data_IF_838657226225
#
_entry.id   IF_838657226225
#
_cell.length_a   1.000
_cell.length_b   1.000
_cell.length_c   1.000
_cell.angle_alpha   90.00
_cell.angle_beta   90.00
_cell.angle_gamma   90.00
#
_symmetry.space_group_name_H-M   'P 1'
#
loop_
_entity.id
_entity.type
_entity.pdbx_description
1 polymer ?
#
# COMPACT_ATOMS: atom_id res chain seq x y z
N UNK A 1 -3.54 35.65 7.67
CA UNK A 1 -3.19 34.60 8.40
C UNK A 1 -2.08 33.79 6.92
N UNK A 2 -1.10 33.02 7.71
CA UNK A 2 0.15 32.68 6.71
C UNK A 2 -0.31 31.60 5.72
N UNK A 3 -0.36 31.96 4.24
CA UNK A 3 -0.31 30.61 3.33
C UNK A 3 0.61 29.78 4.15
N UNK A 4 0.36 28.36 4.75
CA UNK A 4 1.37 27.32 4.24
C UNK A 4 1.55 27.37 3.22
N UNK A 5 3.23 26.97 3.04
CA UNK A 5 3.40 26.96 1.75
C UNK A 5 2.94 25.97 0.83
N UNK A 6 3.11 26.36 -0.55
CA UNK A 6 2.70 24.60 -1.14
C UNK A 6 4.03 24.28 -1.10
N UNK A 7 3.48 22.61 -0.47
CA UNK A 7 4.82 21.71 -1.00
C UNK A 7 4.25 20.47 -2.05
N UNK A 8 5.42 19.46 -2.09
CA UNK A 8 4.99 18.46 -2.15
C UNK A 8 3.79 17.39 -1.92
N UNK A 9 4.57 17.30 -0.46
CA UNK A 9 3.49 16.53 1.01
C UNK A 9 2.14 17.25 0.62
N UNK A 10 2.02 18.52 0.71
CA UNK A 10 0.71 19.39 0.65
C UNK A 10 -0.17 19.05 -0.35
N UNK A 11 0.33 19.07 -1.87
CA UNK A 11 0.06 18.58 -3.35
C UNK A 11 -0.43 17.01 -3.06
N UNK A 12 0.16 16.27 -2.47
CA UNK A 12 0.10 14.57 -2.53
C UNK A 12 -1.13 14.15 -1.80
N UNK A 13 -1.19 14.91 -0.71
CA UNK A 13 -2.40 14.66 0.15
C UNK A 13 -3.13 15.25 -0.36
N UNK A 14 -3.46 16.52 -0.64
CA UNK A 14 -4.52 16.77 -1.53
C UNK A 14 -5.28 16.01 -2.56
N UNK A 15 -4.22 15.39 -3.48
CA UNK A 15 -4.64 14.65 -4.59
C UNK A 15 -5.15 13.01 -3.57
N UNK A 16 -4.48 12.93 -2.35
CA UNK A 16 -4.94 11.51 -1.79
C UNK A 16 -6.31 11.58 -1.10
N UNK A 17 -6.81 12.78 -0.63
CA UNK A 17 -8.13 13.32 -0.21
C UNK A 17 -8.70 13.31 -1.39
N UNK A 18 -8.62 13.66 -2.69
CA UNK A 18 -9.74 13.59 -3.52
C UNK A 18 -9.65 12.28 -4.05
N UNK A 19 -8.72 11.47 -4.25
CA UNK A 19 -9.15 9.83 -4.60
C UNK A 19 -9.80 9.09 -3.76
N UNK A 20 -9.76 9.49 -2.27
CA UNK A 20 -10.34 8.98 -0.64
C UNK A 20 -11.96 9.00 -1.25
N UNK A 21 -12.35 10.55 -1.73
CA UNK A 21 -13.47 10.82 -1.51
C UNK A 21 -14.20 10.71 -2.49
N UNK A 22 -14.03 10.95 -3.36
CA UNK A 22 -14.25 10.83 -4.82
C UNK A 22 -14.21 9.64 -5.95
N UNK A 23 -12.96 8.80 -5.42
CA UNK A 23 -12.26 7.78 -6.41
C UNK A 23 -11.11 8.32 -7.33
N UNK A 24 -10.17 7.79 -7.70
CA UNK A 24 -8.82 8.10 -8.18
C UNK A 24 -9.18 8.65 -10.02
N UNK A 25 -9.92 8.27 -10.17
CA UNK A 25 -10.36 8.80 -11.55
C UNK A 25 -11.37 10.12 -11.56
N UNK A 26 -11.50 10.91 -10.27
CA UNK A 26 -11.81 11.85 -10.25
C UNK A 26 -10.98 13.43 -10.13
N UNK A 27 -9.31 12.12 -9.97
CA UNK A 27 -8.32 13.27 -9.85
C UNK A 27 -7.55 13.84 -10.61
N UNK A 28 -7.87 15.03 -11.00
CA UNK A 28 -7.11 15.92 -12.32
C UNK A 28 -6.82 16.89 -11.42
N UNK A 29 -5.62 17.62 -12.72
CA UNK A 29 -4.91 18.78 -12.20
C UNK A 29 -5.93 19.80 -12.16
N UNK A 30 -6.90 20.23 -12.65
CA UNK A 30 -8.14 21.27 -12.37
C UNK A 30 -8.61 20.95 -10.90
N UNK A 31 -9.38 19.82 -10.48
CA UNK A 31 -9.69 19.40 -9.06
C UNK A 31 -8.79 19.57 -8.13
N UNK A 32 -7.62 19.16 -8.32
CA UNK A 32 -6.59 19.53 -7.42
C UNK A 32 -6.33 21.33 -7.23
N UNK A 33 -6.37 21.96 -8.37
CA UNK A 33 -5.44 23.27 -8.44
C UNK A 33 -6.52 23.94 -7.47
N UNK A 34 -8.23 23.59 -7.71
CA UNK A 34 -9.05 24.05 -7.22
C UNK A 34 -9.47 24.11 -5.57
N UNK A 35 -9.04 22.77 -5.39
CA UNK A 35 -9.20 22.05 -4.07
C UNK A 35 -7.35 22.81 -3.33
N UNK A 36 -6.43 23.32 -3.66
CA UNK A 36 -5.62 24.10 -3.04
C UNK A 36 -5.36 25.47 -3.36
N UNK A 37 -6.47 26.04 -3.69
CA UNK A 37 -6.27 27.18 -4.40
C UNK A 37 -5.44 27.99 -5.10
N UNK A 38 -4.67 27.30 -6.22
CA UNK A 38 -3.69 27.61 -6.48
C UNK A 38 -3.60 27.49 -8.29
N UNK A 39 -3.01 28.37 -8.86
CA UNK A 39 -2.52 27.16 -10.56
C UNK A 39 -2.39 25.96 -11.01
N UNK A 40 -2.93 25.77 -11.94
CA UNK A 40 -1.79 24.16 -12.45
C UNK A 40 -0.55 24.09 -12.18
N UNK A 41 -0.11 25.27 -13.39
CA UNK A 41 1.74 25.73 -13.26
C UNK A 41 2.22 25.55 -11.50
N UNK A 42 1.30 26.36 -11.18
CA UNK A 42 2.24 26.12 -9.28
C UNK A 42 2.16 24.59 -8.68
N UNK A 43 1.76 23.55 -9.52
CA UNK A 43 1.57 22.07 -8.95
C UNK A 43 2.34 21.56 -9.62
N UNK A 44 2.67 21.61 -11.08
CA UNK A 44 3.78 20.99 -11.67
C UNK A 44 5.15 21.52 -11.23
N UNK A 45 5.47 22.73 -10.37
CA UNK A 45 6.56 22.71 -9.66
C UNK A 45 6.87 21.81 -8.84
N UNK A 46 5.89 20.92 -8.07
CA UNK A 46 6.20 19.75 -6.84
C UNK A 46 6.14 18.79 -7.83
N UNK A 47 5.43 18.29 -8.34
CA UNK A 47 5.11 17.10 -9.25
C UNK A 47 5.04 17.53 -11.21
N UNK A 48 6.48 17.45 -11.41
CA UNK A 48 6.76 18.05 -12.65
C UNK A 48 6.53 16.57 -13.31
N UNK A 49 6.41 15.45 -13.30
CA UNK A 49 6.24 14.11 -13.72
C UNK A 49 5.34 14.26 -15.19
N UNK A 50 5.29 14.18 -16.49
CA UNK A 50 4.77 13.89 -17.41
C UNK A 50 3.87 12.56 -17.69
N UNK A 51 4.29 11.67 -16.62
CA UNK A 51 3.29 10.52 -16.24
C UNK A 51 2.01 10.77 -15.61
N UNK A 52 1.00 9.67 -16.08
CA UNK A 52 -0.76 10.17 -15.51
C UNK A 52 -0.45 10.77 -13.76
N UNK A 53 -0.98 12.07 -13.64
CA UNK A 53 -0.91 12.64 -12.74
C UNK A 53 -1.22 11.49 -10.83
N UNK A 54 -2.32 10.62 -11.63
CA UNK A 54 -2.33 9.14 -10.58
C UNK A 54 -0.83 8.67 -10.15
N UNK A 55 0.20 8.34 -11.54
CA UNK A 55 0.67 7.36 -11.44
C UNK A 55 2.13 7.75 -10.40
N UNK A 56 1.75 9.70 -10.43
CA UNK A 56 3.01 10.59 -9.91
C UNK A 56 2.58 10.46 -8.22
N UNK A 57 1.01 10.45 -7.87
CA UNK A 57 0.44 10.82 -7.09
C UNK A 57 0.57 9.34 -6.18
N UNK A 58 0.84 8.05 -6.72
CA UNK A 58 0.57 6.73 -6.25
C UNK A 58 1.99 6.90 -5.71
N UNK A 59 2.79 6.93 -6.58
CA UNK A 59 4.58 7.09 -6.04
C UNK A 59 5.28 7.69 -5.39
N UNK A 60 4.71 9.08 -5.11
CA UNK A 60 4.61 10.00 -4.17
C UNK A 60 4.42 9.73 -2.81
N UNK A 61 3.14 9.22 -2.52
CA UNK A 61 2.42 8.55 -1.95
C UNK A 61 3.33 7.48 -0.91
N UNK A 62 4.36 6.90 -2.15
CA UNK A 62 4.99 5.87 -0.93
C UNK A 62 6.20 6.47 -0.11
N UNK A 63 6.50 7.34 0.12
CA UNK A 63 7.90 8.56 0.67
C UNK A 63 7.07 7.93 2.03
N UNK A 64 6.20 7.68 2.60
CA UNK A 64 5.93 7.72 4.17
C UNK A 64 6.25 6.34 4.11
N UNK A 65 6.81 5.18 3.70
CA UNK A 65 7.17 3.97 3.37
C UNK A 65 8.09 4.21 4.38
N UNK A 66 8.51 3.26 5.65
CA UNK A 66 10.04 3.39 5.91
C UNK A 66 10.68 2.49 4.73
N UNK A 67 12.07 2.90 4.82
CA UNK A 67 13.37 2.04 3.66
C UNK A 67 13.70 1.02 4.32
N UNK A 68 13.99 -0.24 4.19
CA UNK A 68 14.11 -1.27 4.73
C UNK A 68 15.94 -0.57 4.59
N UNK A 69 16.26 -0.82 5.90
CA UNK A 69 17.47 -1.64 6.20
C UNK A 69 18.32 -2.86 5.82
N UNK A 70 19.07 -3.11 4.64
CA UNK A 70 19.60 -4.26 3.96
C UNK A 70 20.90 -4.99 5.23
N UNK A 71 20.84 -3.93 6.42
CA UNK A 71 22.28 -4.71 7.43
C UNK A 71 21.28 -4.99 8.39
N UNK A 72 20.30 -4.77 8.40
CA UNK A 72 19.24 -4.81 9.69
C UNK A 72 18.82 -5.90 9.47
N UNK A 73 17.94 -6.83 10.44
CA UNK A 73 17.05 -8.02 10.86
C UNK A 73 16.20 -8.28 9.71
N UNK A 74 16.41 -9.02 9.13
CA UNK A 74 15.30 -9.84 7.83
C UNK A 74 14.19 -9.06 8.07
N UNK A 75 13.52 -10.28 9.57
CA UNK A 75 12.30 -10.00 10.23
C UNK A 75 11.79 -8.19 10.48
N UNK A 76 12.76 -7.63 11.11
CA UNK A 76 12.07 -6.74 11.83
C UNK A 76 12.17 -5.43 10.88
N UNK A 77 13.17 -5.40 9.46
CA UNK A 77 13.00 -4.33 8.59
C UNK A 77 12.15 -4.88 7.49
N UNK A 78 11.51 -6.02 6.75
CA UNK A 78 10.93 -6.21 6.32
C UNK A 78 9.90 -5.96 6.61
N UNK A 79 9.21 -6.48 8.08
CA UNK A 79 8.49 -5.70 8.71
C UNK A 79 7.74 -4.54 9.12
N UNK A 80 8.34 -3.59 8.84
CA UNK A 80 8.74 -2.16 9.37
C UNK A 80 8.36 -1.36 7.62
N UNK A 81 9.11 -1.84 7.31
CA UNK A 81 8.81 -1.63 5.37
C UNK A 81 7.04 -2.01 5.08
N UNK A 82 6.53 -3.16 5.01
CA UNK A 82 5.56 -4.03 4.41
C UNK A 82 4.01 -3.18 5.69
N UNK A 83 4.68 -2.91 7.21
CA UNK A 83 2.94 -2.26 7.76
C UNK A 83 3.55 -1.00 7.25
N UNK A 84 4.41 0.02 7.23
CA UNK A 84 4.27 1.20 6.82
C UNK A 84 3.12 1.28 5.52
N UNK A 85 3.32 0.46 4.76
CA UNK A 85 2.70 0.15 3.17
C UNK A 85 1.28 0.04 3.59
N UNK A 86 1.21 -1.34 4.72
CA UNK A 86 0.22 -1.37 5.04
C UNK A 86 -0.57 -0.23 5.11
N UNK A 87 -0.26 0.65 6.05
CA UNK A 87 -0.84 1.48 6.98
C UNK A 87 -1.36 2.96 5.79
N UNK A 88 -0.23 3.29 5.03
CA UNK A 88 -0.68 3.68 4.19
C UNK A 88 -2.04 3.87 3.28
N UNK A 89 -1.84 1.95 2.65
CA UNK A 89 -3.09 1.98 2.00
C UNK A 89 -4.39 1.30 2.39
N UNK A 90 -4.40 1.49 3.61
CA UNK A 90 -5.48 1.19 5.09
C UNK A 90 -6.49 2.48 5.36
N UNK A 91 -5.29 3.69 5.48
CA UNK A 91 -5.80 5.12 5.49
C UNK A 91 -6.66 5.74 4.37
N UNK A 92 -5.96 5.22 3.29
CA UNK A 92 -6.11 5.95 2.04
C UNK A 92 -6.68 4.48 1.35
N UNK A 93 -8.54 4.47 1.67
CA UNK A 93 -9.26 3.55 0.39
C UNK A 93 -8.97 3.86 -0.80
N UNK A 94 -8.74 5.14 -1.06
CA UNK A 94 -8.78 5.81 -2.50
C UNK A 94 -7.22 5.27 -3.49
N UNK A 95 -6.62 5.50 -2.34
CA UNK A 95 -4.82 5.04 -3.25
C UNK A 95 -5.15 3.45 -3.62
N UNK A 96 -5.37 2.84 -2.49
CA UNK A 96 -5.27 1.52 -2.27
C UNK A 96 -5.86 0.48 -3.46
N UNK A 97 -7.15 1.36 -3.79
CA UNK A 97 -7.99 0.80 -5.30
C UNK A 97 -6.77 1.05 -6.55
N UNK A 98 -5.97 2.46 -6.26
CA UNK A 98 -5.60 2.86 -7.41
C UNK A 98 -3.99 2.11 -7.72
N UNK A 99 -3.21 1.84 -6.39
CA UNK A 99 -2.00 0.77 -6.65
C UNK A 99 -2.85 -0.44 -7.35
N UNK A 100 -3.90 -1.26 -6.51
CA UNK A 100 -4.22 -2.64 -7.45
C UNK A 100 -4.47 -2.16 -9.07
N UNK A 101 -5.15 -1.26 -9.70
CA UNK A 101 -5.56 -0.77 -10.76
C UNK A 101 -4.45 -0.31 -11.79
N UNK A 102 -3.01 -0.15 -11.01
CA UNK A 102 -2.10 0.43 -11.77
C UNK A 102 -0.80 0.70 -11.55
N UNK A 103 0.51 0.15 -12.51
CA UNK A 103 1.36 -0.13 -11.95
C UNK A 103 2.25 0.71 -11.04
N UNK A 104 3.15 -0.38 -10.03
CA UNK A 104 3.92 0.49 -9.25
C UNK A 104 5.53 0.58 -9.78
N UNK A 105 5.43 1.88 -11.09
CA UNK A 105 6.92 1.86 -11.67
C UNK A 105 7.75 3.29 -11.16
N UNK A 106 7.44 4.01 -11.19
CA UNK A 106 8.04 4.78 -9.47
C UNK A 106 8.95 5.23 -9.37
N UNK A 107 9.87 5.98 -9.57
CA UNK A 107 11.31 6.20 -9.18
C UNK A 107 11.08 5.32 -6.89
N UNK A 108 10.30 6.33 -6.36
CA UNK A 108 9.96 5.82 -5.02
C UNK A 108 9.66 4.33 -4.60
N UNK A 109 8.76 3.88 -5.45
CA UNK A 109 8.46 2.50 -5.70
C UNK A 109 10.05 1.17 -6.13
N UNK A 110 10.75 2.02 -6.97
CA UNK A 110 11.59 1.23 -7.09
C UNK A 110 12.75 1.13 -6.12
N UNK A 111 12.96 2.50 -5.42
CA UNK A 111 13.89 2.55 -4.42
C UNK A 111 13.30 1.68 -3.05
N UNK A 112 12.03 1.28 -3.01
CA UNK A 112 11.61 0.61 -2.19
C UNK A 112 11.89 -0.95 -2.69
N UNK A 113 11.52 -0.98 -3.53
CA UNK A 113 11.90 -2.42 -4.06
C UNK A 113 13.54 -2.91 -4.28
N UNK A 114 14.09 -2.09 -4.31
CA UNK A 114 15.60 -2.31 -4.09
C UNK A 114 16.27 -2.55 -3.10
N UNK A 115 15.79 -1.59 -2.22
CA UNK A 115 16.31 -2.21 -0.60
C UNK A 115 15.96 -3.20 -0.06
N UNK A 116 14.01 -3.58 -0.40
CA UNK A 116 13.56 -5.26 -0.44
C UNK A 116 14.97 -6.20 -0.98
N UNK A 117 14.62 -5.94 -1.87
CA UNK A 117 15.42 -7.30 -2.70
C UNK A 117 16.98 -6.78 -2.12
N UNK A 118 17.70 -6.70 -1.66
CA UNK A 118 18.96 -6.20 -1.64
C UNK A 118 19.36 -6.73 0.47
N UNK A 119 17.83 -6.13 0.68
CA UNK A 119 17.66 -7.28 2.26
C UNK A 119 17.86 -8.95 2.50
N UNK A 120 16.59 -9.28 1.49
CA UNK A 120 16.63 -10.76 1.11
C UNK A 120 17.92 -11.34 0.56
N UNK A 121 18.49 -11.04 -0.73
CA UNK A 121 19.22 -11.22 -0.94
C UNK A 121 20.42 -11.44 -0.51
N UNK A 122 20.56 -10.18 0.97
CA UNK A 122 21.76 -10.78 1.62
C UNK A 122 21.51 -11.42 2.81
N UNK A 123 20.68 -11.71 2.90
CA UNK A 123 20.16 -12.83 3.82
C UNK A 123 20.23 -14.68 3.37
N UNK A 124 20.15 -14.61 1.79
CA UNK A 124 20.49 -16.13 1.08
C UNK A 124 19.80 -16.25 0.14
N UNK A 125 19.06 -15.18 0.08
CA UNK A 125 17.91 -15.83 -0.89
C UNK A 125 18.32 -15.17 -2.53
N UNK A 126 18.22 -16.47 -2.88
CA UNK A 126 18.48 -16.03 -4.94
C UNK A 126 17.72 -14.98 -5.52
N UNK A 127 17.57 -14.30 -5.98
CA UNK A 127 16.91 -13.60 -6.83
C UNK A 127 16.02 -13.56 -7.78
N UNK A 128 14.99 -14.67 -7.56
CA UNK A 128 14.26 -15.57 -7.99
C UNK A 128 13.12 -15.26 -6.83
N UNK A 129 14.06 -16.32 -6.00
CA UNK A 129 12.79 -16.24 -4.85
C UNK A 129 12.57 -15.20 -3.91
N UNK A 130 13.60 -13.92 -3.96
CA UNK A 130 13.36 -13.05 -3.70
C UNK A 130 12.33 -11.58 -3.96
N UNK A 131 12.15 -12.02 -5.69
CA UNK A 131 11.40 -11.40 -6.38
C UNK A 131 10.08 -11.95 -5.87
N UNK A 132 9.94 -13.06 -5.78
CA UNK A 132 8.78 -13.98 -5.58
C UNK A 132 8.16 -13.61 -4.15
N UNK A 133 8.81 -13.63 -3.38
CA UNK A 133 8.78 -13.31 -1.71
C UNK A 133 8.00 -11.72 -1.81
N UNK A 134 8.92 -10.78 -2.82
CA UNK A 134 8.22 -9.49 -2.70
C UNK A 134 7.15 -9.24 -3.26
N UNK A 135 6.55 -10.00 -4.06
CA UNK A 135 5.30 -9.95 -5.33
C UNK A 135 4.44 -10.72 -4.21
N UNK A 136 4.66 -11.73 -3.52
CA UNK A 136 3.69 -11.80 -2.27
C UNK A 136 2.93 -11.38 -1.11
N UNK A 137 4.40 -10.69 -0.88
CA UNK A 137 4.30 -9.79 0.60
C UNK A 137 3.31 -8.67 0.02
N UNK A 138 3.32 -8.08 -1.16
CA UNK A 138 2.99 -6.51 -1.35
C UNK A 138 1.16 -7.12 -1.87
N UNK A 139 0.87 -8.50 -2.81
CA UNK A 139 -0.40 -9.21 -2.94
C UNK A 139 -0.93 -9.20 -1.25
N UNK A 140 -0.03 -9.68 -0.32
CA UNK A 140 -0.70 -9.98 1.34
C UNK A 140 -1.42 -8.47 1.53
N UNK A 141 -0.11 -7.65 1.57
CA UNK A 141 -0.46 -6.15 2.04
C UNK A 141 -1.24 -5.84 1.67
N UNK A 142 -1.59 -5.60 0.11
CA UNK A 142 -2.72 -5.00 -0.43
C UNK A 142 -4.12 -5.65 -0.53
N UNK A 143 -3.98 -6.64 -0.23
CA UNK A 143 -5.39 -7.54 -0.28
C UNK A 143 -5.82 -6.94 1.06
N UNK A 144 -5.13 -7.32 2.14
CA UNK A 144 -5.60 -7.12 3.64
C UNK A 144 -6.04 -5.37 3.46
N UNK A 145 -4.90 -4.62 2.94
CA UNK A 145 -6.00 -3.22 3.04
C UNK A 145 -7.34 -3.24 2.04
N UNK A 146 -7.11 -3.58 1.29
CA UNK A 146 -8.14 -3.77 0.41
C UNK A 146 -9.70 -4.76 0.84
N UNK A 147 -9.02 -5.63 1.63
CA UNK A 147 -10.36 -6.10 2.32
C UNK A 147 -10.41 -5.45 3.20
N UNK A 148 -10.39 -4.65 4.20
CA UNK A 148 -11.00 -3.77 5.80
C UNK A 148 -11.82 -2.87 4.89
N UNK A 149 -11.15 -1.69 3.94
CA UNK A 149 -12.21 -0.79 3.12
C UNK A 149 -13.24 -1.39 2.65
N UNK A 150 -13.03 -2.88 1.72
CA UNK A 150 -14.84 -3.14 1.34
C UNK A 150 -15.29 -4.07 2.88
N UNK A 151 -14.91 -4.35 3.64
CA UNK A 151 -15.20 -4.70 4.93
C UNK A 151 -16.50 -3.68 5.97
N UNK A 152 -15.61 -2.54 5.90
CA UNK A 152 -16.56 -1.41 6.36
C UNK A 152 -17.63 -1.37 5.63
N UNK A 153 -17.15 -1.11 4.32
CA UNK A 153 -19.09 -0.62 3.48
C UNK A 153 -19.86 -1.71 3.42
N UNK A 154 -19.02 -3.24 3.83
CA UNK A 154 -19.87 -4.46 3.26
C UNK A 154 -20.90 -4.74 4.85
N UNK A 155 -20.65 -3.87 5.96
CA UNK A 155 -21.04 -4.19 6.87
C UNK A 155 -22.98 -4.43 6.76
N UNK A 156 -23.55 -4.27 5.73
CA UNK A 156 -24.35 -4.16 5.52
C UNK A 156 -25.43 -5.44 4.38
N UNK A 157 -24.14 -6.09 4.17
CA UNK A 157 -24.95 -6.94 3.50
C UNK A 157 -23.94 -8.71 3.66
N UNK A 158 -24.93 -9.27 4.45
CA UNK A 158 -25.55 -11.20 4.07
C UNK A 158 -26.48 -11.66 4.98
N UNK A 159 -27.59 -12.64 4.80
CA UNK A 159 -28.41 -12.94 5.52
C UNK A 159 -28.03 -14.26 4.84
N UNK A 160 -26.52 -14.63 4.33
CA UNK A 160 -26.18 -16.17 4.15
C UNK A 160 -26.03 -17.36 5.16
N UNK A 161 -25.66 -16.88 6.17
CA UNK A 161 -24.55 -17.11 7.27
C UNK A 161 -25.25 -18.29 8.17
N UNK A 162 -26.57 -18.36 7.64
CA UNK A 162 -27.32 -19.20 8.86
C UNK A 162 -27.33 -20.94 8.81
N UNK A 163 -26.86 -21.05 7.10
CA UNK A 163 -26.92 -22.79 7.08
C UNK A 163 -25.83 -23.44 6.54
N UNK A 164 -24.52 -22.97 6.73
CA UNK A 164 -23.65 -23.01 6.13
C UNK A 164 -21.87 -23.05 7.26
N UNK A 165 -22.09 -24.15 7.85
CA UNK A 165 -21.21 -23.90 9.39
C UNK A 165 -19.89 -24.01 9.05
N UNK A 166 -19.09 -24.17 7.88
CA UNK A 166 -17.61 -23.56 6.92
C UNK A 166 -17.62 -22.03 6.81
N UNK A 167 -18.74 -21.50 6.63
CA UNK A 167 -19.45 -20.33 6.08
C UNK A 167 -18.31 -19.45 7.43
N UNK A 168 -19.72 -19.76 8.73
CA UNK A 168 -19.69 -19.03 10.17
C UNK A 168 -18.33 -19.23 10.47
N UNK A 169 -17.85 -20.44 10.66
CA UNK A 169 -16.20 -20.23 10.97
C UNK A 169 -14.96 -19.35 10.54
N UNK A 170 -15.11 -19.33 9.35
CA UNK A 170 -14.51 -18.63 7.71
C UNK A 170 -14.58 -17.26 8.47
N UNK A 171 -16.08 -17.14 8.44
CA UNK A 171 -16.46 -15.43 9.03
C UNK A 171 -16.03 -15.01 10.07
N UNK A 172 -16.12 -16.18 10.91
CA UNK A 172 -15.86 -15.49 12.73
C UNK A 172 -14.40 -15.41 12.39
N UNK A 173 -13.69 -16.22 11.98
CA UNK A 173 -12.25 -16.20 11.91
C UNK A 173 -11.90 -14.42 10.95
N UNK A 174 -12.79 -14.12 9.86
CA UNK A 174 -12.45 -13.36 9.42
C UNK A 174 -13.07 -11.99 10.21
N UNK A 175 -14.18 -12.12 11.08
CA UNK A 175 -14.56 -11.07 11.79
C UNK A 175 -13.66 -10.61 13.04
N UNK A 176 -12.72 -11.64 13.54
CA UNK A 176 -11.84 -11.61 14.47
C UNK A 176 -10.56 -10.91 14.30
N UNK A 177 -10.10 -10.91 12.70
CA UNK A 177 -9.07 -10.81 11.97
C UNK A 177 -9.61 -9.16 11.53
N UNK A 178 -10.23 -8.29 11.72
CA UNK A 178 -10.64 -7.07 11.44
C UNK A 178 -10.23 -6.12 12.79
N UNK A 179 -9.83 -6.99 13.63
CA UNK A 179 -10.06 -6.30 14.83
C UNK A 179 -8.34 -6.06 15.60
N UNK A 180 -8.17 -6.49 14.87
CA UNK A 180 -6.38 -6.58 15.02
C UNK A 180 -5.34 -6.80 13.69
N UNK A 181 -4.48 -6.07 13.81
CA UNK A 181 -2.67 -6.02 12.81
C UNK A 181 -2.38 -7.20 12.96
N UNK A 182 -3.09 -8.14 13.91
CA UNK A 182 -1.93 -9.51 14.31
C UNK A 182 -2.11 -10.26 12.87
N UNK A 183 -3.40 -10.14 12.04
CA UNK A 183 -3.78 -10.62 11.03
C UNK A 183 -2.64 -10.69 10.03
N UNK A 184 -1.98 -9.83 9.39
CA UNK A 184 -1.22 -8.92 8.85
C UNK A 184 0.18 -9.63 8.75
N UNK A 185 0.37 -9.35 10.06
CA UNK A 185 1.88 -9.61 10.90
C UNK A 185 2.22 -11.21 10.83
N UNK A 186 1.40 -12.14 11.55
CA UNK A 186 0.99 -13.51 11.13
C UNK A 186 1.29 -14.25 10.37
N UNK A 187 0.64 -13.47 8.97
CA UNK A 187 0.92 -14.09 7.70
C UNK A 187 1.52 -13.69 6.89
N UNK A 188 2.39 -12.16 7.35
CA UNK A 188 3.81 -11.93 6.78
C UNK A 188 5.01 -13.00 7.24
N UNK A 189 5.15 -13.50 8.64
CA UNK A 189 5.99 -14.14 9.41
C UNK A 189 5.97 -15.64 8.84
N UNK A 190 4.83 -16.06 8.52
CA UNK A 190 4.66 -17.39 7.69
C UNK A 190 5.11 -17.14 6.64
N UNK A 191 5.09 -16.35 5.34
CA UNK A 191 5.08 -16.17 4.27
C UNK A 191 6.43 -16.47 4.00
N UNK A 192 6.82 -15.56 4.94
CA UNK A 192 8.74 -15.19 4.72
C UNK A 192 9.36 -16.71 5.49
N UNK A 193 8.94 -17.26 6.51
CA UNK A 193 9.43 -18.53 7.04
C UNK A 193 9.26 -19.69 5.91
N UNK A 194 8.40 -19.85 4.89
CA UNK A 194 8.06 -20.42 4.22
C UNK A 194 9.33 -20.35 2.80
N UNK A 195 9.46 -19.15 2.62
CA UNK A 195 10.62 -18.89 1.74
C UNK A 195 11.94 -18.89 2.40
N UNK A 196 12.26 -19.24 3.60
CA UNK A 196 13.27 -19.44 4.40
C UNK A 196 13.81 -21.02 4.44
N UNK A 197 12.69 -21.59 4.79
CA UNK A 197 11.85 -23.18 4.31
C UNK A 197 12.81 -24.02 3.29
N UNK A 198 12.35 -23.81 2.24
CA UNK A 198 12.78 -24.13 1.07
C UNK A 198 14.47 -24.54 0.34
N UNK A 199 14.83 -25.61 0.15
CA UNK A 199 15.59 -25.60 -0.77
C UNK A 199 14.80 -26.08 -1.89
N UNK A 200 15.03 -25.38 -2.99
CA UNK A 200 14.77 -25.26 -4.26
C UNK A 200 14.47 -26.90 -4.69
N UNK A 201 13.53 -27.68 -4.99
CA UNK A 201 13.65 -28.87 -6.11
C UNK A 201 13.22 -28.65 -7.43
#
# INVERSE_FOLDING_TARGET
MRRAGLSREVVVRAAVQIADADGIDALSMRRLSQRLGVTPMAIYRYLPDKSGLVDVVIDESLRVVPLADPSGPLMDELSHCLNGLYELLRDHPGLARAVGDNPMEGPVAAQIADRVLELLQRNGMDDGSASDLLVAAFSLTLGCALYRSSRAARTQLSKVGEEAPAVHRVRDRLAMAGVQDAMFRGALERLVAGYLGKPTS
#
